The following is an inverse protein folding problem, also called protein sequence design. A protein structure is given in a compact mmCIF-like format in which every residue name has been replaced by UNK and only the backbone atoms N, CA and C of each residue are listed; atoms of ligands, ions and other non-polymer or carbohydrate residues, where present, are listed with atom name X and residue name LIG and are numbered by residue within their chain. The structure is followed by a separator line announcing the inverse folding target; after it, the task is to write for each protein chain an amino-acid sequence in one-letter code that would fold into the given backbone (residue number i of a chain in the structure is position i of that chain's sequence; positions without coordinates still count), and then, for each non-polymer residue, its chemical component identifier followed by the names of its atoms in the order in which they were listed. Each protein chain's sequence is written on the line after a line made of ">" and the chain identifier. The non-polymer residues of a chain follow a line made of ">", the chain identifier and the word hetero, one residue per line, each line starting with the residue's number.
data_IF_515033745996
#
_entry.id   IF_515033745996
#
_cell.length_a   1.000
_cell.length_b   1.000
_cell.length_c   1.000
_cell.angle_alpha   90.00
_cell.angle_beta   90.00
_cell.angle_gamma   90.00
#
_symmetry.space_group_name_H-M   'P 1'
#
loop_
_entity.id
_entity.type
_entity.pdbx_description
1 polymer ?
2 non-polymer ?
3 water ?
#
# COMPACT_ATOMS: atom_id res chain seq x y z
N UNK A 4 -2.21 -3.30 -13.56
CA UNK A 4 -1.74 -1.88 -13.33
C UNK A 4 -0.28 -1.85 -12.90
N UNK A 5 0.46 -0.85 -13.39
CA UNK A 5 1.86 -0.71 -12.98
C UNK A 5 2.05 0.35 -11.90
N UNK A 6 2.57 -0.11 -10.78
CA UNK A 6 2.94 0.77 -9.67
C UNK A 6 4.44 0.93 -9.58
N UNK A 7 5.19 0.44 -10.57
CA UNK A 7 6.66 0.39 -10.45
C UNK A 7 7.32 1.72 -10.07
N UNK A 8 6.87 2.84 -10.65
CA UNK A 8 7.53 4.11 -10.38
C UNK A 8 7.32 4.49 -8.91
N UNK A 9 6.19 4.11 -8.31
CA UNK A 9 5.90 4.44 -6.91
C UNK A 9 6.65 3.53 -5.98
N UNK A 10 6.78 2.26 -6.35
CA UNK A 10 7.67 1.33 -5.65
C UNK A 10 9.10 1.91 -5.61
N UNK A 11 9.56 2.43 -6.74
CA UNK A 11 10.89 3.05 -6.81
C UNK A 11 11.02 4.25 -5.91
N UNK A 12 9.99 5.10 -5.93
CA UNK A 12 10.06 6.30 -5.06
C UNK A 12 10.17 5.87 -3.60
N UNK A 13 9.40 4.86 -3.20
CA UNK A 13 9.46 4.37 -1.82
C UNK A 13 10.81 3.73 -1.52
N UNK A 14 11.35 2.96 -2.49
CA UNK A 14 12.66 2.36 -2.29
C UNK A 14 13.67 3.44 -1.96
N UNK A 15 13.65 4.54 -2.69
CA UNK A 15 14.62 5.59 -2.48
C UNK A 15 14.50 6.21 -1.07
N UNK A 16 13.31 6.19 -0.49
CA UNK A 16 13.11 6.71 0.84
C UNK A 16 13.56 5.79 1.97
N UNK A 17 13.66 4.50 1.72
CA UNK A 17 14.12 3.53 2.72
C UNK A 17 15.56 3.07 2.51
N UNK A 18 15.98 2.96 1.26
CA UNK A 18 17.31 2.47 0.93
C UNK A 18 17.80 3.30 -0.26
N UNK A 19 18.29 4.53 0.01
CA UNK A 19 18.51 5.47 -1.08
C UNK A 19 19.55 5.06 -2.12
N UNK A 20 20.47 4.17 -1.74
CA UNK A 20 21.53 3.73 -2.63
C UNK A 20 21.45 2.25 -3.02
N UNK A 21 20.23 1.71 -2.97
CA UNK A 21 19.94 0.34 -3.36
C UNK A 21 18.96 0.33 -4.51
N UNK A 22 19.22 -0.52 -5.48
CA UNK A 22 18.38 -0.67 -6.66
C UNK A 22 17.48 -1.88 -6.52
N UNK A 23 16.79 -2.21 -7.62
CA UNK A 23 15.85 -3.37 -7.64
C UNK A 23 15.88 -3.91 -9.04
N UNK A 24 16.07 -5.23 -9.17
CA UNK A 24 16.14 -5.83 -10.49
C UNK A 24 14.79 -5.81 -11.16
N UNK A 25 14.81 -6.00 -12.47
CA UNK A 25 13.58 -6.04 -13.29
C UNK A 25 12.60 -7.11 -12.77
N UNK A 26 13.10 -8.28 -12.46
CA UNK A 26 12.21 -9.33 -11.96
C UNK A 26 11.68 -8.99 -10.56
N UNK A 27 12.54 -8.45 -9.69
CA UNK A 27 12.09 -8.08 -8.37
C UNK A 27 11.03 -6.98 -8.40
N UNK A 28 11.17 -6.05 -9.33
CA UNK A 28 10.17 -5.01 -9.49
C UNK A 28 8.85 -5.61 -9.92
N UNK A 29 8.89 -6.57 -10.85
CA UNK A 29 7.65 -7.21 -11.29
C UNK A 29 6.90 -7.91 -10.12
N UNK A 30 7.67 -8.55 -9.23
CA UNK A 30 7.11 -9.23 -8.06
C UNK A 30 6.46 -8.19 -7.15
N UNK A 31 7.15 -7.08 -6.92
CA UNK A 31 6.58 -6.00 -6.09
C UNK A 31 5.29 -5.48 -6.68
N UNK A 32 5.27 -5.27 -8.01
CA UNK A 32 4.07 -4.80 -8.66
C UNK A 32 2.92 -5.80 -8.43
N UNK A 33 3.21 -7.10 -8.56
CA UNK A 33 2.20 -8.13 -8.30
C UNK A 33 1.70 -8.08 -6.85
N UNK A 34 2.60 -7.90 -5.87
CA UNK A 34 2.21 -7.73 -4.45
C UNK A 34 1.22 -6.57 -4.28
N UNK A 35 1.55 -5.43 -4.85
CA UNK A 35 0.74 -4.23 -4.68
C UNK A 35 -0.64 -4.47 -5.28
N UNK A 36 -0.69 -4.99 -6.50
CA UNK A 36 -1.98 -5.32 -7.13
C UNK A 36 -2.80 -6.30 -6.29
N UNK A 37 -2.16 -7.34 -5.76
CA UNK A 37 -2.86 -8.38 -4.98
C UNK A 37 -3.49 -7.77 -3.72
N UNK A 38 -2.70 -6.97 -3.01
CA UNK A 38 -3.17 -6.37 -1.79
C UNK A 38 -4.29 -5.37 -2.06
N UNK A 39 -4.12 -4.54 -3.09
CA UNK A 39 -5.20 -3.63 -3.50
C UNK A 39 -6.51 -4.40 -3.67
N UNK A 40 -6.45 -5.47 -4.46
CA UNK A 40 -7.66 -6.24 -4.81
C UNK A 40 -8.28 -6.84 -3.55
N UNK A 41 -7.45 -7.34 -2.64
CA UNK A 41 -7.97 -8.00 -1.47
C UNK A 41 -8.63 -7.00 -0.53
N UNK A 42 -7.99 -5.85 -0.32
CA UNK A 42 -8.56 -4.83 0.56
C UNK A 42 -9.82 -4.23 -0.05
N UNK A 43 -9.79 -3.90 -1.34
CA UNK A 43 -10.95 -3.28 -2.00
C UNK A 43 -12.13 -4.27 -2.00
N UNK A 44 -11.85 -5.55 -2.29
CA UNK A 44 -12.89 -6.59 -2.24
C UNK A 44 -13.52 -6.74 -0.86
N UNK A 45 -12.71 -6.73 0.18
CA UNK A 45 -13.27 -6.80 1.55
C UNK A 45 -14.06 -5.53 1.92
N UNK A 46 -13.53 -4.37 1.56
CA UNK A 46 -14.26 -3.10 1.77
C UNK A 46 -15.64 -3.12 1.08
N UNK A 47 -15.68 -3.71 -0.12
CA UNK A 47 -16.91 -3.87 -0.90
C UNK A 47 -17.88 -4.75 -0.12
N UNK A 48 -17.42 -5.91 0.32
CA UNK A 48 -18.29 -6.81 1.13
C UNK A 48 -18.80 -6.11 2.39
N UNK A 49 -17.92 -5.37 3.07
CA UNK A 49 -18.33 -4.64 4.29
C UNK A 49 -19.37 -3.56 4.00
N UNK A 50 -19.19 -2.82 2.91
CA UNK A 50 -20.15 -1.80 2.50
C UNK A 50 -21.51 -2.44 2.31
N UNK A 51 -21.55 -3.55 1.55
CA UNK A 51 -22.81 -4.30 1.30
C UNK A 51 -23.40 -4.85 2.61
N UNK A 52 -22.57 -5.47 3.43
CA UNK A 52 -22.99 -6.00 4.76
C UNK A 52 -23.65 -4.90 5.63
N UNK A 53 -23.10 -3.69 5.58
CA UNK A 53 -23.63 -2.53 6.34
C UNK A 53 -24.65 -1.66 5.58
N UNK A 54 -25.11 -2.15 4.42
CA UNK A 54 -26.11 -1.47 3.61
C UNK A 54 -25.71 -0.03 3.27
N UNK A 55 -24.42 0.16 2.95
CA UNK A 55 -23.89 1.44 2.53
C UNK A 55 -23.71 1.32 1.02
N UNK A 56 -23.92 2.44 0.36
CA UNK A 56 -23.69 2.51 -1.08
C UNK A 56 -22.38 3.23 -1.41
N UNK A 57 -21.67 3.74 -0.38
CA UNK A 57 -20.38 4.44 -0.56
C UNK A 57 -19.26 3.78 0.21
N UNK A 58 -18.15 3.51 -0.46
CA UNK A 58 -16.92 3.08 0.21
C UNK A 58 -16.20 4.33 0.71
N UNK A 59 -15.95 4.37 2.01
CA UNK A 59 -15.27 5.50 2.64
C UNK A 59 -14.05 4.93 3.38
N UNK A 60 -13.31 5.81 4.06
CA UNK A 60 -12.13 5.36 4.78
C UNK A 60 -12.49 4.38 5.92
N UNK A 61 -13.72 4.44 6.40
CA UNK A 61 -14.20 3.49 7.44
C UNK A 61 -14.17 2.04 6.96
N UNK A 62 -14.64 1.78 5.74
CA UNK A 62 -14.69 0.42 5.23
C UNK A 62 -13.25 -0.01 4.85
N UNK A 63 -12.43 0.92 4.34
CA UNK A 63 -11.05 0.60 4.08
C UNK A 63 -10.33 0.20 5.38
N UNK A 64 -10.50 0.99 6.42
CA UNK A 64 -9.85 0.68 7.70
C UNK A 64 -10.24 -0.72 8.22
N UNK A 65 -11.53 -0.99 8.24
CA UNK A 65 -11.93 -2.28 8.78
C UNK A 65 -11.44 -3.43 7.91
N UNK A 66 -11.50 -3.27 6.59
CA UNK A 66 -10.93 -4.24 5.67
C UNK A 66 -9.45 -4.49 5.94
N UNK A 67 -8.71 -3.42 6.12
CA UNK A 67 -7.28 -3.53 6.44
C UNK A 67 -7.06 -4.31 7.76
N UNK A 68 -7.85 -4.00 8.79
CA UNK A 68 -7.74 -4.72 10.07
C UNK A 68 -8.11 -6.23 9.94
N UNK A 69 -9.07 -6.54 9.10
CA UNK A 69 -9.45 -7.94 8.86
C UNK A 69 -8.36 -8.70 8.10
N UNK A 70 -7.72 -8.04 7.15
CA UNK A 70 -6.80 -8.75 6.27
C UNK A 70 -5.38 -8.82 6.77
N UNK A 71 -4.92 -7.78 7.47
CA UNK A 71 -3.52 -7.68 7.82
C UNK A 71 -3.32 -8.30 9.21
N UNK A 72 -2.25 -9.08 9.39
CA UNK A 72 -1.93 -9.53 10.74
C UNK A 72 -1.59 -8.40 11.69
N UNK A 73 -1.76 -8.67 12.98
CA UNK A 73 -1.51 -7.77 14.10
C UNK A 73 -0.71 -6.50 13.95
N UNK A 74 0.61 -6.60 14.00
CA UNK A 74 1.47 -5.41 13.98
C UNK A 74 1.40 -4.65 12.66
N UNK A 75 1.35 -5.39 11.54
CA UNK A 75 1.22 -4.75 10.23
C UNK A 75 -0.07 -3.94 10.23
N UNK A 76 -1.16 -4.53 10.75
CA UNK A 76 -2.45 -3.84 10.81
C UNK A 76 -2.37 -2.57 11.65
N UNK A 77 -1.76 -2.65 12.83
CA UNK A 77 -1.59 -1.46 13.67
C UNK A 77 -0.87 -0.33 12.94
N UNK A 78 0.22 -0.65 12.28
CA UNK A 78 1.00 0.38 11.58
C UNK A 78 0.25 0.89 10.35
N UNK A 79 -0.42 -0.03 9.65
CA UNK A 79 -1.20 0.36 8.49
C UNK A 79 -2.33 1.33 8.84
N UNK A 80 -3.05 1.02 9.94
CA UNK A 80 -4.11 1.88 10.40
C UNK A 80 -3.55 3.25 10.82
N UNK A 81 -2.42 3.28 11.52
CA UNK A 81 -1.76 4.52 11.91
C UNK A 81 -1.43 5.39 10.68
N UNK A 82 -0.89 4.76 9.63
CA UNK A 82 -0.48 5.52 8.44
C UNK A 82 -1.69 5.94 7.63
N UNK A 83 -2.71 5.09 7.51
CA UNK A 83 -3.88 5.47 6.76
C UNK A 83 -4.66 6.60 7.42
N UNK A 84 -4.83 6.50 8.74
CA UNK A 84 -5.47 7.56 9.53
C UNK A 84 -4.72 8.89 9.39
N UNK A 85 -3.39 8.83 9.56
CA UNK A 85 -2.53 10.00 9.37
C UNK A 85 -2.71 10.67 8.02
N UNK A 86 -2.72 9.85 6.96
CA UNK A 86 -2.89 10.39 5.62
C UNK A 86 -4.21 11.13 5.46
N UNK A 87 -5.28 10.54 6.00
CA UNK A 87 -6.59 11.14 5.88
C UNK A 87 -6.68 12.44 6.66
N UNK A 88 -6.13 12.45 7.88
CA UNK A 88 -6.21 13.69 8.68
C UNK A 88 -5.37 14.77 8.01
N UNK A 89 -4.22 14.41 7.46
CA UNK A 89 -3.39 15.41 6.75
C UNK A 89 -4.14 15.93 5.51
N UNK A 90 -4.72 15.03 4.74
CA UNK A 90 -5.41 15.39 3.51
C UNK A 90 -6.56 16.33 3.78
N UNK A 91 -7.26 16.09 4.88
CA UNK A 91 -8.41 16.94 5.23
C UNK A 91 -7.95 18.39 5.46
N UNK A 92 -6.80 18.56 6.10
CA UNK A 92 -6.28 19.88 6.44
C UNK A 92 -5.55 20.62 5.30
N UNK A 93 -4.79 19.88 4.48
CA UNK A 93 -3.75 20.47 3.66
C UNK A 93 -4.30 21.02 2.33
N UNK A 94 -5.16 22.01 2.44
CA UNK A 94 -5.92 22.51 1.29
C UNK A 94 -5.05 23.23 0.27
N UNK A 95 -3.88 23.72 0.67
CA UNK A 95 -2.99 24.44 -0.25
C UNK A 95 -1.98 23.54 -0.98
N UNK A 96 -2.02 22.24 -0.75
CA UNK A 96 -1.15 21.30 -1.48
C UNK A 96 -1.52 21.21 -2.96
N UNK A 97 -0.51 20.93 -3.77
CA UNK A 97 -0.62 21.03 -5.25
C UNK A 97 -1.21 19.81 -5.93
N UNK A 98 -1.11 18.63 -5.29
CA UNK A 98 -1.62 17.37 -5.86
C UNK A 98 -2.27 16.55 -4.76
N UNK A 99 -3.13 15.59 -5.12
CA UNK A 99 -3.78 14.79 -4.09
C UNK A 99 -2.80 13.95 -3.31
N UNK A 100 -1.77 13.40 -3.97
CA UNK A 100 -0.77 12.61 -3.28
C UNK A 100 0.02 13.48 -2.30
N UNK A 101 0.44 14.67 -2.75
CA UNK A 101 1.17 15.54 -1.85
C UNK A 101 0.30 16.03 -0.70
N UNK A 102 -0.98 16.28 -0.97
CA UNK A 102 -1.92 16.69 0.08
C UNK A 102 -1.98 15.62 1.22
N UNK A 103 -1.89 14.34 0.86
CA UNK A 103 -1.90 13.23 1.77
C UNK A 103 -0.51 12.88 2.39
N UNK A 104 0.55 13.55 1.94
CA UNK A 104 1.90 13.17 2.34
C UNK A 104 2.42 11.87 1.77
N UNK A 105 1.92 11.48 0.58
CA UNK A 105 2.21 10.16 0.04
C UNK A 105 3.01 10.19 -1.24
N UNK A 106 3.71 9.10 -1.48
CA UNK A 106 4.35 8.78 -2.77
C UNK A 106 3.43 8.00 -3.71
N UNK A 107 2.59 7.15 -3.15
CA UNK A 107 1.68 6.36 -3.96
C UNK A 107 0.59 7.28 -4.52
N UNK A 108 -0.03 6.86 -5.62
CA UNK A 108 -0.90 7.72 -6.40
C UNK A 108 -2.36 7.74 -5.96
N UNK A 109 -2.79 8.80 -5.27
CA UNK A 109 -4.12 8.84 -4.70
C UNK A 109 -5.18 8.87 -5.82
N UNK A 110 -4.94 9.68 -6.84
CA UNK A 110 -5.86 9.73 -7.95
C UNK A 110 -6.05 8.40 -8.70
N UNK A 111 -4.96 7.71 -8.99
CA UNK A 111 -5.05 6.40 -9.65
C UNK A 111 -5.78 5.38 -8.77
N UNK A 112 -5.49 5.39 -7.47
CA UNK A 112 -6.20 4.49 -6.57
C UNK A 112 -7.69 4.80 -6.55
N UNK A 113 -8.05 6.08 -6.55
CA UNK A 113 -9.46 6.45 -6.62
C UNK A 113 -10.12 5.91 -7.90
N UNK A 114 -9.45 6.11 -9.04
CA UNK A 114 -9.94 5.64 -10.34
C UNK A 114 -10.13 4.14 -10.33
N UNK A 115 -9.15 3.41 -9.81
CA UNK A 115 -9.28 1.97 -9.76
C UNK A 115 -10.38 1.46 -8.84
N UNK A 116 -10.61 2.16 -7.71
CA UNK A 116 -11.70 1.84 -6.81
C UNK A 116 -13.05 2.04 -7.51
N UNK A 117 -13.18 3.09 -8.29
CA UNK A 117 -14.40 3.31 -9.08
C UNK A 117 -14.53 2.26 -10.19
N UNK A 118 -13.44 2.03 -10.92
CA UNK A 118 -13.42 1.07 -12.06
C UNK A 118 -13.80 -0.36 -11.65
N UNK A 119 -13.49 -0.74 -10.41
CA UNK A 119 -13.75 -2.10 -9.94
C UNK A 119 -15.17 -2.41 -9.48
N UNK A 120 -16.07 -1.42 -9.51
CA UNK A 120 -17.46 -1.65 -9.11
C UNK A 120 -17.56 -2.33 -7.75
N UNK A 121 -16.78 -1.80 -6.82
CA UNK A 121 -16.78 -2.25 -5.44
C UNK A 121 -17.98 -1.71 -4.68
N UNK A 122 -18.51 -0.56 -5.12
CA UNK A 122 -19.75 0.00 -4.56
C UNK A 122 -20.25 1.03 -5.53
N UNK A 123 -21.43 1.56 -5.26
CA UNK A 123 -22.03 2.58 -6.15
C UNK A 123 -21.13 3.81 -6.21
N UNK A 124 -20.53 4.20 -5.07
CA UNK A 124 -19.78 5.47 -4.99
C UNK A 124 -18.55 5.31 -4.10
N UNK A 125 -17.55 6.16 -4.33
CA UNK A 125 -16.31 6.13 -3.54
C UNK A 125 -15.98 7.53 -3.03
N UNK A 126 -15.89 7.67 -1.71
CA UNK A 126 -15.52 8.94 -1.06
C UNK A 126 -14.07 9.29 -1.22
N UNK A 127 -13.74 10.58 -1.12
CA UNK A 127 -12.38 11.10 -1.34
C UNK A 127 -11.35 10.57 -0.35
N UNK A 128 -11.79 10.18 0.83
CA UNK A 128 -10.89 9.67 1.88
C UNK A 128 -10.49 8.24 1.63
N UNK A 129 -11.34 7.45 1.00
CA UNK A 129 -11.05 6.02 0.78
C UNK A 129 -9.73 5.79 0.03
N UNK A 130 -9.50 6.49 -1.12
CA UNK A 130 -8.24 6.23 -1.87
C UNK A 130 -7.03 6.78 -1.11
N UNK A 131 -7.20 7.83 -0.31
CA UNK A 131 -6.11 8.32 0.53
C UNK A 131 -5.67 7.26 1.52
N UNK A 132 -6.64 6.68 2.22
CA UNK A 132 -6.33 5.67 3.23
C UNK A 132 -5.72 4.44 2.55
N UNK A 133 -6.31 4.00 1.42
CA UNK A 133 -5.79 2.82 0.77
C UNK A 133 -4.41 3.06 0.21
N UNK A 134 -4.17 4.21 -0.42
CA UNK A 134 -2.84 4.52 -0.96
C UNK A 134 -1.79 4.50 0.14
N UNK A 135 -2.15 5.02 1.32
CA UNK A 135 -1.22 5.08 2.46
C UNK A 135 -0.88 3.69 2.94
N UNK A 136 -1.86 2.80 2.96
CA UNK A 136 -1.61 1.42 3.35
C UNK A 136 -0.70 0.69 2.37
N UNK A 137 -1.01 0.80 1.08
CA UNK A 137 -0.16 0.22 0.04
C UNK A 137 1.28 0.74 0.14
N UNK A 138 1.44 2.03 0.41
CA UNK A 138 2.77 2.62 0.56
C UNK A 138 3.51 2.05 1.78
N UNK A 139 2.80 1.91 2.89
CA UNK A 139 3.37 1.37 4.11
C UNK A 139 3.84 -0.06 3.90
N UNK A 140 3.01 -0.90 3.28
CA UNK A 140 3.41 -2.30 3.06
C UNK A 140 4.58 -2.38 2.13
N UNK A 141 4.59 -1.56 1.09
CA UNK A 141 5.71 -1.50 0.16
C UNK A 141 7.00 -1.12 0.89
N UNK A 142 6.93 -0.10 1.73
CA UNK A 142 8.08 0.38 2.45
C UNK A 142 8.63 -0.68 3.41
N UNK A 143 7.74 -1.42 4.08
CA UNK A 143 8.16 -2.45 4.98
C UNK A 143 8.85 -3.55 4.23
N UNK A 144 8.29 -3.99 3.11
CA UNK A 144 8.89 -5.07 2.34
C UNK A 144 10.23 -4.63 1.78
N UNK A 145 10.31 -3.43 1.25
CA UNK A 145 11.56 -2.92 0.71
C UNK A 145 12.63 -2.68 1.78
N UNK A 146 12.23 -2.22 2.96
CA UNK A 146 13.17 -2.08 4.07
C UNK A 146 13.85 -3.42 4.32
N UNK A 147 13.02 -4.45 4.52
CA UNK A 147 13.56 -5.78 4.86
C UNK A 147 14.35 -6.41 3.73
N UNK A 148 13.81 -6.33 2.51
CA UNK A 148 14.51 -6.92 1.35
C UNK A 148 15.81 -6.19 1.06
N UNK A 149 15.85 -4.87 1.23
CA UNK A 149 17.09 -4.09 1.08
C UNK A 149 18.11 -4.44 2.15
N UNK A 150 17.62 -4.77 3.34
CA UNK A 150 18.52 -5.20 4.46
C UNK A 150 19.13 -6.53 4.07
N UNK A 151 18.30 -7.43 3.51
CA UNK A 151 18.85 -8.72 3.00
C UNK A 151 19.89 -8.49 1.92
N UNK A 152 19.62 -7.60 0.99
CA UNK A 152 20.58 -7.28 -0.06
C UNK A 152 21.93 -6.82 0.53
N UNK A 153 21.86 -5.86 1.46
CA UNK A 153 23.05 -5.33 2.17
C UNK A 153 23.80 -6.42 2.96
N UNK A 154 23.04 -7.30 3.59
CA UNK A 154 23.64 -8.38 4.41
C UNK A 154 24.38 -9.37 3.54
N UNK A 155 24.03 -9.43 2.25
CA UNK A 155 24.67 -10.24 1.23
C UNK A 155 25.64 -9.46 0.32
N UNK A 156 25.96 -8.22 0.69
CA UNK A 156 26.87 -7.30 -0.04
C UNK A 156 26.45 -7.13 -1.50
N UNK A 157 25.14 -6.95 -1.70
CA UNK A 157 24.54 -6.67 -3.00
C UNK A 157 24.03 -5.23 -2.98
N UNK A 158 24.10 -4.56 -4.13
CA UNK A 158 23.65 -3.17 -4.28
C UNK A 158 22.24 -3.07 -4.86
N UNK A 159 21.58 -4.22 -5.04
CA UNK A 159 20.19 -4.22 -5.44
C UNK A 159 19.44 -5.39 -4.86
N UNK A 160 18.14 -5.18 -4.79
CA UNK A 160 17.20 -6.21 -4.41
C UNK A 160 16.91 -7.10 -5.61
N UNK A 161 17.04 -8.41 -5.39
CA UNK A 161 16.68 -9.41 -6.38
C UNK A 161 15.57 -10.29 -5.76
N UNK A 162 14.93 -11.13 -6.57
CA UNK A 162 13.80 -11.95 -6.04
C UNK A 162 14.11 -12.77 -4.78
N UNK A 163 15.31 -13.34 -4.69
CA UNK A 163 15.59 -14.14 -3.48
C UNK A 163 15.63 -13.28 -2.20
N UNK A 164 15.94 -11.99 -2.31
CA UNK A 164 15.88 -11.12 -1.16
C UNK A 164 14.44 -10.82 -0.75
N UNK A 165 13.54 -10.65 -1.73
CA UNK A 165 12.13 -10.49 -1.42
C UNK A 165 11.61 -11.75 -0.72
N UNK A 166 12.01 -12.93 -1.21
CA UNK A 166 11.58 -14.19 -0.62
C UNK A 166 12.06 -14.31 0.80
N UNK A 167 13.33 -14.02 1.04
CA UNK A 167 13.87 -14.05 2.41
C UNK A 167 13.10 -13.10 3.32
N UNK A 168 12.93 -11.88 2.87
CA UNK A 168 12.25 -10.84 3.65
C UNK A 168 10.83 -11.25 4.03
N UNK A 169 10.05 -11.73 3.05
CA UNK A 169 8.64 -12.02 3.26
C UNK A 169 8.50 -13.32 4.04
N UNK A 170 9.25 -14.34 3.65
CA UNK A 170 9.06 -15.68 4.25
C UNK A 170 9.57 -15.80 5.67
N UNK A 171 10.59 -15.01 6.02
CA UNK A 171 11.16 -15.03 7.37
C UNK A 171 10.46 -14.06 8.34
N UNK A 172 9.53 -13.25 7.83
CA UNK A 172 8.70 -12.38 8.66
C UNK A 172 7.35 -13.04 8.84
N UNK A 173 7.04 -13.44 10.07
CA UNK A 173 5.78 -14.11 10.39
C UNK A 173 4.56 -13.45 9.72
N UNK A 174 4.42 -12.15 9.93
CA UNK A 174 3.25 -11.41 9.45
C UNK A 174 3.21 -11.20 7.93
N UNK A 175 4.32 -10.78 7.32
CA UNK A 175 4.35 -10.70 5.88
C UNK A 175 4.12 -12.04 5.20
N UNK A 176 4.68 -13.10 5.78
CA UNK A 176 4.46 -14.43 5.24
C UNK A 176 2.96 -14.80 5.21
N UNK A 177 2.27 -14.50 6.30
CA UNK A 177 0.84 -14.71 6.41
C UNK A 177 0.08 -13.88 5.35
N UNK A 178 0.40 -12.59 5.30
CA UNK A 178 -0.23 -11.70 4.33
C UNK A 178 0.00 -12.15 2.89
N UNK A 179 1.23 -12.54 2.56
CA UNK A 179 1.65 -12.71 1.16
C UNK A 179 2.07 -14.12 0.86
X LIG B 1 3.51 18.70 8.11
X LIG B 1 3.87 17.92 6.91
X LIG B 1 2.72 16.98 6.61
X LIG B 1 4.24 18.74 5.71
X LIG B 1 5.21 16.95 7.16
X LIG B 1 5.86 15.69 6.22
X LIG B 1 7.02 15.11 6.99
X LIG B 1 6.33 16.23 4.89
X LIG B 1 4.70 14.72 5.96
#
# INVERSE_FOLDING_TARGET
>A
GRKESYAIYVYKVLKQVHPDTGISSKAMSIMNSFVNDVFERIAGEASRLAHYNKRSTITSREIQTAVRLLLPGELAKHAVSEGTKAVTKYTSAKKAKTRSSRAGLQFPVGRVHRLLRKGNYAERVGAGAPVYLAAVLEYLTAEILELAGNAARDNKKTRIIPRHLQLAVRNDEELNKLLGGVTIAQ
>B hetero
1 PPV O11 P1 O21 O31 OPP P2 O12 O22 O32
#
